data_IF_564053726424
#
_entry.id   IF_564053726424
#
_cell.length_a   1.000
_cell.length_b   1.000
_cell.length_c   1.000
_cell.angle_alpha   90.00
_cell.angle_beta   90.00
_cell.angle_gamma   90.00
#
_symmetry.space_group_name_H-M   'P 1'
#
loop_
_entity.id
_entity.type
_entity.pdbx_description
1 polymer ?
#
# COMPACT_ATOMS: atom_id res chain seq x y z
N UNK A 1 32.41 25.48 -52.61
CA UNK A 1 31.94 24.16 -52.18
C UNK A 1 31.14 24.53 -50.81
N UNK A 2 30.45 24.04 -50.16
CA UNK A 2 29.37 24.43 -49.34
C UNK A 2 29.42 23.10 -48.82
N UNK A 3 29.85 23.04 -47.37
CA UNK A 3 29.93 21.40 -47.41
C UNK A 3 28.40 21.52 -45.98
N UNK A 4 27.68 20.66 -46.57
CA UNK A 4 26.46 20.21 -45.79
C UNK A 4 26.68 19.46 -44.58
N UNK A 5 26.87 19.77 -43.15
CA UNK A 5 26.68 19.25 -42.09
C UNK A 5 25.08 18.66 -41.48
N UNK A 6 24.79 17.27 -41.58
CA UNK A 6 23.74 16.46 -41.42
C UNK A 6 24.22 16.31 -39.72
N UNK A 7 23.77 16.97 -38.40
CA UNK A 7 23.64 16.83 -37.39
C UNK A 7 22.59 15.77 -37.35
N UNK A 8 23.24 14.51 -36.95
CA UNK A 8 22.20 13.36 -36.37
C UNK A 8 21.99 13.51 -35.14
N UNK A 9 20.45 13.62 -34.97
CA UNK A 9 20.06 14.02 -33.29
C UNK A 9 19.54 12.34 -33.31
N UNK A 10 20.61 11.57 -31.90
CA UNK A 10 20.40 10.54 -31.39
C UNK A 10 19.23 11.15 -30.16
N UNK A 11 18.29 10.75 -30.59
CA UNK A 11 17.02 10.69 -29.31
C UNK A 11 17.32 9.47 -28.21
N UNK A 12 17.88 9.54 -27.03
CA UNK A 12 18.52 8.74 -25.98
C UNK A 12 17.02 8.32 -25.42
N UNK A 13 16.29 7.90 -25.79
CA UNK A 13 14.93 7.38 -25.25
C UNK A 13 15.43 6.58 -23.56
N UNK A 14 15.36 7.24 -22.77
CA UNK A 14 15.35 6.58 -21.34
C UNK A 14 14.34 5.07 -21.54
N UNK A 15 14.79 4.39 -21.29
CA UNK A 15 14.11 3.01 -20.94
C UNK A 15 13.55 3.20 -19.13
N UNK A 16 12.34 3.93 -19.09
CA UNK A 16 11.77 3.81 -17.92
C UNK A 16 12.35 1.71 -17.34
N UNK A 17 12.42 1.56 -16.86
CA UNK A 17 12.60 0.21 -15.79
C UNK A 17 11.14 0.21 -15.10
N UNK A 18 10.03 -0.40 -16.06
CA UNK A 18 8.97 -0.51 -15.79
C UNK A 18 9.93 -1.85 -14.12
N UNK A 19 9.48 -1.73 -12.85
CA UNK A 19 9.55 -2.63 -12.11
C UNK A 19 8.35 -3.18 -12.43
N UNK A 20 7.97 -4.26 -12.48
CA UNK A 20 6.87 -5.39 -12.70
C UNK A 20 6.50 -6.08 -11.64
N UNK A 21 6.37 -5.20 -10.22
CA UNK A 21 5.81 -5.90 -9.04
C UNK A 21 4.24 -6.50 -9.36
N UNK A 22 4.76 -7.69 -9.76
CA UNK A 22 3.03 -8.57 -9.73
C UNK A 22 1.99 -7.98 -8.95
N UNK A 23 1.13 -7.47 -9.07
CA UNK A 23 0.05 -7.33 -8.48
C UNK A 23 -0.56 -9.03 -7.73
N UNK A 24 -0.23 -9.04 -6.43
CA UNK A 24 -0.66 -10.21 -5.61
C UNK A 24 -1.16 -9.76 -4.59
N UNK A 25 -2.87 -10.51 -4.63
CA UNK A 25 -3.95 -10.14 -3.79
C UNK A 25 -3.59 -10.61 -2.53
N UNK A 26 -4.11 -10.03 -1.41
CA UNK A 26 -3.75 -10.72 0.16
C UNK A 26 -5.62 -11.26 0.13
N UNK A 27 -5.69 -12.31 0.05
CA UNK A 27 -6.59 -12.66 0.69
C UNK A 27 -7.73 -12.49 1.61
N UNK A 28 -9.08 -12.66 1.03
CA UNK A 28 -9.72 -11.89 2.36
C UNK A 28 -9.72 -11.74 4.13
N UNK A 29 -9.60 -13.45 4.05
CA UNK A 29 -9.71 -13.99 5.48
C UNK A 29 -8.40 -13.13 5.99
N UNK A 30 -7.00 -13.25 5.36
CA UNK A 30 -5.98 -13.07 5.74
C UNK A 30 -6.14 -11.14 6.02
N UNK A 31 -7.02 -10.51 4.77
CA UNK A 31 -7.21 -8.91 5.32
C UNK A 31 -7.91 -8.60 6.43
N UNK A 32 -8.83 -9.79 6.56
CA UNK A 32 -9.88 -9.43 8.12
C UNK A 32 -8.79 -9.32 9.44
N UNK A 33 -7.82 -10.82 9.49
CA UNK A 33 -7.15 -11.11 10.47
C UNK A 33 -5.63 -10.17 10.78
N UNK A 34 -5.60 -9.19 9.52
CA UNK A 34 -4.37 -8.22 9.89
C UNK A 34 -5.16 -6.74 10.72
N UNK A 35 -6.40 -6.78 9.97
CA UNK A 35 -7.24 -5.41 10.83
C UNK A 35 -7.27 -6.03 12.24
N UNK A 36 -7.84 -7.04 12.24
CA UNK A 36 -8.22 -7.84 14.05
C UNK A 36 -6.71 -7.63 14.73
N UNK A 37 -5.51 -8.18 14.05
CA UNK A 37 -4.53 -8.16 14.82
C UNK A 37 -3.70 -6.92 15.08
N UNK A 38 -4.32 -5.90 14.63
CA UNK A 38 -3.69 -4.43 14.60
C UNK A 38 -5.18 -3.84 15.83
N UNK A 39 -6.46 -4.63 16.64
CA UNK A 39 -7.12 -3.76 16.88
C UNK A 39 -7.81 -2.87 16.21
N UNK A 40 -7.82 -2.62 15.11
CA UNK A 40 -8.94 -1.62 14.21
C UNK A 40 -9.92 -1.46 14.98
N UNK A 41 -10.55 -0.10 15.25
CA UNK A 41 -11.33 0.52 15.75
C UNK A 41 -12.05 1.44 14.81
N UNK A 42 -13.01 1.61 15.42
CA UNK A 42 -14.00 3.52 14.28
C UNK A 42 -12.96 4.58 14.49
N UNK A 43 -12.46 4.82 15.33
CA UNK A 43 -11.66 5.87 15.84
C UNK A 43 -9.94 6.12 14.77
N UNK A 44 -9.52 4.71 14.27
CA UNK A 44 -8.40 4.69 13.50
C UNK A 44 -8.47 5.38 12.12
N UNK A 45 -7.67 5.05 11.79
CA UNK A 45 -7.02 6.08 10.47
C UNK A 45 -6.33 4.75 10.08
N UNK A 46 -6.82 4.38 8.95
CA UNK A 46 -5.67 3.19 8.24
C UNK A 46 -5.20 3.59 6.99
N UNK A 47 -3.71 3.50 6.81
CA UNK A 47 -3.17 4.11 5.70
C UNK A 47 -2.91 2.92 5.03
N UNK A 48 -2.66 1.79 4.03
CA UNK A 48 -2.48 0.75 2.88
C UNK A 48 -1.93 1.23 2.01
N UNK A 49 -0.81 1.21 2.46
CA UNK A 49 0.60 1.10 1.14
C UNK A 49 1.02 0.16 0.35
N UNK A 50 0.56 0.75 -0.99
CA UNK A 50 0.57 -0.15 -2.50
C UNK A 50 -0.86 -0.72 -2.02
N UNK A 51 -2.27 -0.45 -2.12
CA UNK A 51 -3.58 -0.90 -1.83
C UNK A 51 -4.22 -1.29 -2.85
N UNK A 52 -3.59 -1.51 -4.04
CA UNK A 52 -3.98 -2.70 -5.28
C UNK A 52 -5.51 -2.01 -5.68
N UNK A 53 -6.46 -3.09 -5.08
CA UNK A 53 -7.91 -3.32 -5.45
C UNK A 53 -8.52 -2.57 -4.29
N UNK A 54 -7.75 -1.84 -3.26
CA UNK A 54 -8.69 -1.24 -1.85
C UNK A 54 -9.21 -2.31 -0.84
N UNK A 55 -8.74 -3.42 -1.44
CA UNK A 55 -9.83 -4.27 -0.06
C UNK A 55 -9.25 -3.67 1.69
N UNK A 56 -7.90 -3.86 1.37
CA UNK A 56 -7.76 -3.97 3.14
C UNK A 56 -8.80 -2.46 3.45
N UNK A 57 -8.81 -1.48 3.25
CA UNK A 57 -9.47 -0.05 3.08
C UNK A 57 -10.65 0.27 3.36
N UNK A 58 -11.00 -0.69 2.49
CA UNK A 58 -12.82 -0.94 2.51
C UNK A 58 -13.21 -1.90 3.57
N UNK A 59 -12.46 -2.90 3.32
CA UNK A 59 -12.68 -3.91 4.54
C UNK A 59 -12.92 -3.06 6.28
N UNK A 60 -11.81 -2.66 6.38
CA UNK A 60 -11.92 -1.69 8.07
C UNK A 60 -12.72 -0.81 7.78
N UNK A 61 -13.02 0.11 6.79
CA UNK A 61 -14.04 0.96 6.90
C UNK A 61 -15.34 0.32 7.10
N UNK A 62 -15.84 -0.65 6.28
CA UNK A 62 -16.90 -1.83 6.12
C UNK A 62 -17.28 -2.42 7.34
N UNK A 63 -16.17 -3.18 8.13
CA UNK A 63 -15.98 -4.40 8.92
C UNK A 63 -15.96 -3.59 10.19
N UNK A 64 -14.96 -2.75 10.32
CA UNK A 64 -14.27 -1.79 11.80
C UNK A 64 -14.98 -0.51 11.43
N UNK A 65 -15.41 -0.08 10.58
CA UNK A 65 -15.92 1.23 11.03
C UNK A 65 -14.79 2.57 10.95
N UNK A 66 -13.92 2.22 10.56
CA UNK A 66 -12.44 2.97 10.47
C UNK A 66 -12.75 4.05 9.00
N UNK A 67 -11.68 4.86 9.10
CA UNK A 67 -11.26 5.34 7.95
C UNK A 67 -10.32 5.42 7.49
N UNK A 68 -9.88 5.49 5.81
CA UNK A 68 -8.53 5.48 5.55
C UNK A 68 -8.24 5.62 4.41
N UNK A 69 -6.81 5.32 3.85
CA UNK A 69 -6.44 5.88 2.36
C UNK A 69 -5.58 4.95 1.65
N UNK A 70 -6.04 4.34 1.01
CA UNK A 70 -5.13 3.45 0.09
C UNK A 70 -4.40 4.18 -0.83
N UNK A 71 -2.97 4.00 -0.94
CA UNK A 71 -2.26 4.79 -1.95
C UNK A 71 -1.64 3.72 -2.77
N UNK A 72 -1.66 3.72 -4.75
CA UNK A 72 -1.19 2.97 -5.30
C UNK A 72 -0.54 3.78 -6.74
N UNK A 73 0.11 3.34 -7.19
CA UNK A 73 0.83 3.79 -8.47
C UNK A 73 0.22 3.91 -9.47
N UNK A 74 -0.78 2.04 -9.71
CA UNK A 74 -1.38 2.15 -11.25
C UNK A 74 -2.49 2.27 -11.10
N UNK A 75 -3.06 3.59 -12.22
CA UNK A 75 -4.57 4.01 -12.38
C UNK A 75 -5.71 3.45 -12.11
N UNK A 76 -5.77 2.55 -12.95
CA UNK A 76 -6.78 1.63 -13.30
C UNK A 76 -7.34 0.40 -11.79
N UNK A 77 -5.92 0.27 -10.83
CA UNK A 77 -6.52 -0.29 -9.88
C UNK A 77 -7.34 0.93 -8.49
N UNK A 78 -6.77 2.19 -8.54
CA UNK A 78 -7.18 3.09 -7.86
C UNK A 78 -8.82 3.71 -8.44
N UNK A 79 -9.11 3.65 -9.59
CA UNK A 79 -10.33 3.44 -9.80
C UNK A 79 -11.10 2.41 -9.51
N UNK A 80 -11.02 1.12 -10.03
CA UNK A 80 -11.44 -0.17 -9.81
C UNK A 80 -11.62 0.31 -7.91
N UNK A 81 -11.06 0.45 -7.21
CA UNK A 81 -10.91 0.95 -5.79
C UNK A 81 -12.07 1.68 -5.24
N UNK A 82 -11.99 2.98 -6.02
CA UNK A 82 -12.79 4.01 -5.53
C UNK A 82 -14.77 3.39 -5.83
N UNK A 83 -14.58 2.91 -7.24
CA UNK A 83 -16.24 1.92 -8.03
C UNK A 83 -16.15 1.37 -6.45
N UNK A 84 -15.49 0.45 -6.29
CA UNK A 84 -16.17 -0.40 -5.31
C UNK A 84 -16.24 0.15 -3.86
N UNK A 85 -15.56 1.01 -3.65
CA UNK A 85 -16.04 1.39 -2.21
C UNK A 85 -17.30 2.68 -1.83
N UNK A 86 -17.26 2.50 -3.47
CA UNK A 86 -18.96 3.41 -4.19
C UNK A 86 -19.65 2.57 -3.56
N UNK A 87 -19.77 1.15 -4.34
CA UNK A 87 -21.13 -0.32 -4.19
C UNK A 87 -20.79 -0.95 -3.25
N UNK A 88 -19.79 -0.84 -2.25
CA UNK A 88 -19.85 -1.05 -0.68
C UNK A 88 -20.39 0.19 0.38
N UNK A 89 -20.82 1.38 -0.39
CA UNK A 89 -21.10 2.31 0.81
C UNK A 89 -20.35 2.12 1.64
N UNK A 90 -19.19 3.11 1.43
CA UNK A 90 -18.15 3.26 1.82
C UNK A 90 -17.14 4.33 1.92
N UNK A 91 -17.38 5.17 0.66
CA UNK A 91 -16.38 6.36 -0.36
C UNK A 91 -16.59 7.69 0.63
N UNK A 92 -17.26 7.80 1.75
CA UNK A 92 -17.28 8.73 2.85
C UNK A 92 -16.29 8.34 3.88
N UNK A 93 -15.71 6.90 4.04
CA UNK A 93 -14.42 6.20 4.81
C UNK A 93 -13.48 6.01 4.48
N UNK A 94 -13.52 5.30 2.77
CA UNK A 94 -12.65 4.87 1.91
C UNK A 94 -11.93 5.80 1.36
N UNK A 95 -10.71 6.32 1.43
CA UNK A 95 -10.34 6.75 -0.19
C UNK A 95 -8.85 6.74 -0.81
N UNK A 96 -9.04 6.87 -2.28
CA UNK A 96 -7.76 6.16 -2.72
C UNK A 96 -7.30 7.05 -3.64
N UNK A 97 -5.97 6.98 -3.62
CA UNK A 97 -5.30 8.37 -4.61
C UNK A 97 -4.23 7.39 -5.25
N UNK A 98 -4.20 8.02 -6.92
CA UNK A 98 -2.63 7.98 -7.45
C UNK A 98 -1.24 8.51 -7.19
N UNK A 99 -0.54 7.84 -6.29
CA UNK A 99 0.59 7.99 -5.36
C UNK A 99 1.23 7.47 -4.62
N UNK A 100 2.58 7.54 -4.98
CA UNK A 100 4.08 6.72 -5.07
C UNK A 100 3.85 6.92 -2.92
N UNK A 101 3.55 5.49 -2.59
CA UNK A 101 3.70 4.81 -1.13
C UNK A 101 5.17 5.82 -0.14
N UNK A 102 5.85 5.84 -1.15
CA UNK A 102 7.49 6.74 -0.41
C UNK A 102 7.07 8.20 -0.26
N UNK A 103 6.44 8.70 -0.99
CA UNK A 103 5.66 10.31 -0.94
C UNK A 103 4.85 10.92 -0.39
N UNK A 104 4.00 9.63 0.46
CA UNK A 104 2.96 9.52 1.11
C UNK A 104 3.09 10.18 2.45
N UNK A 105 2.41 10.96 2.93
CA UNK A 105 2.11 11.36 4.62
C UNK A 105 1.41 10.39 5.12
N UNK A 106 2.40 9.74 6.22
CA UNK A 106 2.11 8.90 7.07
C UNK A 106 1.19 9.60 8.74
N UNK A 107 1.96 11.06 8.54
CA UNK A 107 1.16 11.56 10.10
C UNK A 107 0.02 11.39 10.71
N UNK A 108 -1.29 11.32 10.46
CA UNK A 108 -2.43 11.01 10.45
C UNK A 108 -2.78 9.46 10.46
N UNK A 109 -1.59 8.73 10.16
CA UNK A 109 -2.39 6.94 10.44
C UNK A 109 -2.19 6.87 11.81
N UNK A 110 -2.73 5.91 12.63
CA UNK A 110 -3.10 5.35 13.50
C UNK A 110 -2.75 3.96 13.81
N UNK A 111 -2.91 3.43 12.13
CA UNK A 111 -2.43 2.04 11.39
C UNK A 111 -2.30 2.25 10.08
N UNK A 112 -0.90 1.03 9.89
CA UNK A 112 -0.23 1.48 8.87
C UNK A 112 -0.30 -0.41 8.29
N UNK A 113 -1.14 -0.36 7.11
CA UNK A 113 -0.89 -1.95 6.14
C UNK A 113 -0.22 -1.58 5.44
N UNK A 114 0.70 -3.02 4.90
CA UNK A 114 1.46 -3.45 3.92
C UNK A 114 1.07 -4.88 3.05
N UNK A 115 1.23 -5.18 2.03
CA UNK A 115 1.93 -6.01 1.18
C UNK A 115 2.56 -5.91 0.41
N UNK A 116 4.07 -5.87 0.43
CA UNK A 116 5.13 -5.21 -0.19
C UNK A 116 6.44 -6.83 -0.28
N UNK A 117 6.95 -5.74 -1.33
CA UNK A 117 8.59 -6.76 -1.21
C UNK A 117 9.58 -6.40 0.09
N UNK A 118 10.00 -7.53 0.69
CA UNK A 118 11.48 -7.31 1.50
C UNK A 118 12.05 -5.82 1.60
N UNK A 119 12.65 -5.71 -0.12
CA UNK A 119 13.43 -4.41 0.32
C UNK A 119 12.63 -3.19 0.05
N UNK A 120 11.66 -3.44 -0.06
CA UNK A 120 10.70 -2.16 -0.08
C UNK A 120 10.19 -2.00 1.53
N UNK A 121 9.70 -2.93 2.36
CA UNK A 121 9.86 -2.73 3.78
C UNK A 121 10.53 -2.37 3.94
N UNK A 122 12.25 -2.50 3.74
CA UNK A 122 13.51 -2.09 4.34
C UNK A 122 13.75 -0.79 4.16
N UNK A 123 13.51 -0.22 2.70
CA UNK A 123 13.62 1.10 2.68
C UNK A 123 12.30 2.05 3.55
N UNK A 124 11.03 1.59 3.64
CA UNK A 124 10.09 2.27 4.70
C UNK A 124 10.77 2.35 5.88
N UNK A 125 11.36 1.66 6.20
CA UNK A 125 11.77 1.25 8.09
C UNK A 125 12.00 2.31 8.23
N UNK A 126 13.03 3.29 8.12
CA UNK A 126 13.61 4.76 8.38
C UNK A 126 12.35 5.53 8.88
N UNK A 127 11.52 5.75 8.17
CA UNK A 127 9.58 6.42 8.16
C UNK A 127 9.02 5.84 8.97
N UNK A 128 8.98 4.50 8.81
CA UNK A 128 8.13 3.81 9.65
C UNK A 128 8.72 4.15 11.38
N UNK A 129 9.43 4.13 11.78
CA UNK A 129 10.11 4.07 13.03
C UNK A 129 9.30 5.59 13.42
N UNK A 130 9.50 6.24 12.50
CA UNK A 130 9.61 7.69 12.67
C UNK A 130 7.80 7.94 13.23
N UNK A 131 7.43 7.26 13.09
CA UNK A 131 5.63 7.42 13.44
C UNK A 131 5.44 7.58 15.05
N UNK A 132 4.11 8.18 15.44
CA UNK A 132 4.01 8.93 16.11
C UNK A 132 4.34 7.15 17.71
N UNK A 133 4.24 7.23 18.57
CA UNK A 133 3.96 5.86 19.51
C UNK A 133 2.51 5.75 19.71
N UNK A 134 2.56 4.85 19.84
CA UNK A 134 0.68 3.19 19.14
C UNK A 134 0.55 3.56 18.20
N UNK A 135 1.19 4.25 16.87
CA UNK A 135 0.95 3.78 15.37
C UNK A 135 1.01 2.34 15.34
N UNK A 136 -0.22 1.35 15.04
CA UNK A 136 0.28 -0.04 14.71
C UNK A 136 0.79 -0.06 13.30
N UNK A 137 1.95 -1.14 13.19
CA UNK A 137 1.85 -1.50 11.77
C UNK A 137 1.54 -3.21 11.13
N UNK A 138 1.12 -3.46 10.21
CA UNK A 138 0.50 -4.48 9.82
C UNK A 138 1.75 -5.02 8.82
N UNK A 139 2.56 -6.09 8.24
CA UNK A 139 2.90 -6.51 7.20
C UNK A 139 2.37 -8.01 6.85
N UNK A 140 1.74 -7.92 5.72
CA UNK A 140 1.37 -9.32 5.33
C UNK A 140 2.99 -10.29 4.94
N UNK A 141 3.01 -11.47 5.24
CA UNK A 141 4.38 -12.43 4.66
C UNK A 141 5.79 -11.68 5.10
N UNK A 142 5.86 -10.64 4.92
CA UNK A 142 7.15 -9.88 4.99
C UNK A 142 7.28 -8.98 6.35
N UNK A 143 8.78 -9.05 7.37
CA UNK A 143 8.57 -8.30 8.04
C UNK A 143 9.19 -7.10 8.16
N UNK A 144 10.36 -6.34 8.88
CA UNK A 144 11.25 -5.74 8.67
C UNK A 144 12.60 -5.74 9.19
N UNK A 145 13.03 -7.17 8.99
CA UNK A 145 14.30 -7.33 9.29
C UNK A 145 14.50 -7.54 10.20
N UNK A 146 15.70 -8.26 10.87
CA UNK A 146 16.13 -9.05 12.11
C UNK A 146 16.52 -8.01 13.30
N UNK A 147 16.57 -6.76 12.60
CA UNK A 147 16.91 -5.67 14.12
C UNK A 147 15.76 -4.78 14.17
N UNK A 148 14.35 -5.81 13.68
CA UNK A 148 12.95 -4.68 13.89
C UNK A 148 12.55 -5.68 14.15
N UNK A 149 12.08 -7.12 14.45
CA UNK A 149 11.22 -7.72 14.74
C UNK A 149 10.03 -7.73 15.21
N UNK A 150 8.97 -8.79 15.09
CA UNK A 150 7.65 -8.23 15.04
C UNK A 150 7.35 -8.45 16.61
N UNK A 151 6.39 -7.68 16.90
CA UNK A 151 5.86 -8.01 18.32
C UNK A 151 4.90 -9.48 18.45
N UNK A 152 4.02 -9.15 17.18
CA UNK A 152 3.47 -10.65 17.56
C UNK A 152 2.85 -11.18 15.65
N UNK A 153 3.24 -12.37 15.55
CA UNK A 153 2.95 -12.75 14.25
C UNK A 153 1.94 -13.84 14.45
N UNK A 154 0.76 -13.96 13.52
CA UNK A 154 -0.10 -14.72 13.53
C UNK A 154 -0.13 -15.42 11.73
N UNK A 155 -0.34 -16.91 12.15
CA UNK A 155 -0.36 -17.76 11.06
C UNK A 155 -1.85 -18.05 10.43
N UNK A 156 -2.35 -17.57 8.92
CA UNK A 156 -3.47 -17.37 8.35
C UNK A 156 -3.49 -18.42 7.48
N UNK A 157 -4.43 -19.51 7.71
CA UNK A 157 -4.20 -20.49 6.79
C UNK A 157 -4.89 -19.89 5.62
N UNK A 158 -4.68 -19.88 4.20
CA UNK A 158 -5.23 -19.08 2.71
C UNK A 158 -5.29 -20.30 1.73
N UNK A 159 -6.35 -20.84 1.74
CA UNK A 159 -6.49 -22.44 0.98
C UNK A 159 -5.92 -21.54 -0.70
N UNK A 160 -6.11 -20.31 -1.62
CA UNK A 160 -6.36 -19.85 -2.43
C UNK A 160 -4.84 -19.23 -2.65
N UNK A 161 -3.93 -19.82 -1.98
CA UNK A 161 -2.78 -19.08 -1.78
C UNK A 161 -1.83 -20.24 -2.68
#
# INVERSE_FOLDING_TARGET
>A
MRALLLGLCVSCAAAQGETDVPFVVTPDNVTHEMLKLADVKPSDYVIDLGSGDGRVVIVAAKQFGARGLGVEIVPELVAKSQDTARKAGVADRAEFRVQDLFATDLSKATVVTMYLLPEVNLQLKPRLQRLKPGTRIVSHDWDMGPDWPPDRSVEVDAPDK
#
